data_IF_037841875472
#
_entry.id   IF_037841875472
#
_cell.length_a   1.000
_cell.length_b   1.000
_cell.length_c   1.000
_cell.angle_alpha   90.00
_cell.angle_beta   90.00
_cell.angle_gamma   90.00
#
_symmetry.space_group_name_H-M   'P 1'
#
loop_
_entity.id
_entity.type
_entity.pdbx_description
1 polymer ?
#
# COMPACT_ATOMS: atom_id res chain seq x y z
N UNK A 1 -3.80 22.13 6.00
CA UNK A 1 -3.83 21.40 4.86
C UNK A 1 -2.43 21.02 4.91
N UNK A 2 -1.61 19.96 5.89
CA UNK A 2 -0.14 20.09 6.44
C UNK A 2 0.32 18.21 5.14
N UNK A 3 -0.89 17.31 5.11
CA UNK A 3 -1.02 16.16 4.73
C UNK A 3 -0.79 15.79 3.26
N UNK A 4 -1.47 16.90 2.47
CA UNK A 4 -0.81 16.78 1.20
C UNK A 4 1.00 16.88 0.58
N UNK A 5 1.67 17.43 1.02
CA UNK A 5 2.75 18.06 1.10
C UNK A 5 3.87 16.75 1.45
N UNK A 6 3.81 16.22 2.59
CA UNK A 6 5.04 15.25 2.95
C UNK A 6 4.59 14.23 3.14
N UNK A 7 3.29 13.12 2.73
CA UNK A 7 3.32 11.99 2.56
C UNK A 7 3.91 11.05 3.74
N UNK A 8 4.77 11.32 4.81
CA UNK A 8 5.31 10.64 5.89
C UNK A 8 5.59 11.80 7.00
N UNK A 9 5.39 11.95 8.17
CA UNK A 9 5.12 12.97 9.31
C UNK A 9 6.57 12.26 10.17
N UNK A 10 7.65 13.32 9.89
CA UNK A 10 9.20 12.87 10.12
C UNK A 10 8.82 13.29 12.55
N UNK A 11 9.46 13.25 12.71
CA UNK A 11 9.40 13.04 14.12
C UNK A 11 9.54 14.06 14.67
N UNK A 12 10.53 15.60 14.09
CA UNK A 12 10.36 17.01 14.07
C UNK A 12 9.07 17.20 13.39
N UNK A 13 8.29 17.39 12.78
CA UNK A 13 7.16 17.46 12.61
C UNK A 13 6.33 16.94 13.77
N UNK A 14 6.07 15.97 14.53
CA UNK A 14 5.24 15.86 15.56
C UNK A 14 6.21 16.91 16.45
N UNK A 15 7.01 16.48 17.04
CA UNK A 15 7.34 17.67 18.04
C UNK A 15 7.05 19.62 17.41
N UNK A 16 7.41 19.92 16.42
CA UNK A 16 6.41 21.15 16.45
C UNK A 16 4.86 21.30 16.18
N UNK A 17 3.94 19.96 15.97
CA UNK A 17 2.80 19.94 16.05
C UNK A 17 2.26 19.64 17.81
N UNK A 18 3.29 19.06 18.75
CA UNK A 18 3.08 18.95 20.39
C UNK A 18 3.05 20.39 20.82
N UNK A 19 4.40 20.97 20.23
CA UNK A 19 4.44 21.99 20.81
C UNK A 19 3.34 23.27 20.81
N UNK A 20 2.35 23.36 19.38
CA UNK A 20 1.27 23.85 18.86
C UNK A 20 0.57 23.81 19.58
N UNK A 21 0.28 22.44 19.98
CA UNK A 21 -1.10 22.11 20.38
C UNK A 21 -1.27 21.92 21.96
N UNK A 22 0.13 21.90 22.61
CA UNK A 22 0.27 22.37 24.16
C UNK A 22 0.24 20.64 24.94
N UNK A 23 0.14 19.12 23.69
CA UNK A 23 0.15 18.15 24.11
C UNK A 23 1.47 17.57 24.18
N UNK A 24 1.44 16.33 25.25
CA UNK A 24 2.91 15.75 25.45
C UNK A 24 3.25 14.92 23.99
N UNK A 25 4.40 14.62 23.62
CA UNK A 25 4.81 13.59 22.17
C UNK A 25 4.13 12.37 22.54
N UNK A 26 4.00 11.86 23.59
CA UNK A 26 3.52 10.45 23.94
C UNK A 26 2.11 10.53 23.30
N UNK A 27 1.33 11.68 24.03
CA UNK A 27 -0.05 11.56 23.29
C UNK A 27 -0.12 12.12 21.87
N UNK A 28 0.85 12.83 21.29
CA UNK A 28 0.99 12.50 19.86
C UNK A 28 1.36 11.56 18.75
N UNK A 29 2.68 11.10 19.33
CA UNK A 29 2.29 9.11 19.14
C UNK A 29 1.52 8.44 19.22
N UNK A 30 0.52 8.37 20.30
CA UNK A 30 -0.41 7.56 20.48
C UNK A 30 -1.64 7.96 19.41
N UNK A 31 -1.93 8.81 19.24
CA UNK A 31 -2.66 9.03 17.81
C UNK A 31 -2.48 9.20 16.51
N UNK A 32 -0.77 9.04 16.55
CA UNK A 32 -0.34 9.14 15.08
C UNK A 32 -0.28 7.24 14.94
N UNK A 33 -0.34 6.61 16.24
CA UNK A 33 -0.42 5.34 15.95
C UNK A 33 -2.06 4.54 16.13
N UNK A 34 -2.68 5.32 16.42
CA UNK A 34 -4.32 4.71 16.55
C UNK A 34 -4.91 5.09 15.36
N UNK A 35 -4.49 5.70 14.47
CA UNK A 35 -5.02 5.82 12.79
C UNK A 35 -4.18 5.12 12.08
N UNK A 36 -4.28 4.00 12.11
CA UNK A 36 -3.56 3.36 10.71
C UNK A 36 -3.93 4.20 9.23
N UNK A 37 -3.97 5.56 9.18
CA UNK A 37 -3.72 6.07 8.41
C UNK A 37 -2.27 7.14 8.42
N UNK A 38 -2.06 7.06 9.16
CA UNK A 38 -0.14 7.39 9.58
C UNK A 38 0.48 5.89 8.96
N UNK A 39 1.35 6.38 7.56
CA UNK A 39 2.13 4.93 7.58
C UNK A 39 3.81 5.34 7.85
N UNK A 40 4.22 5.03 9.11
CA UNK A 40 5.26 4.82 9.61
C UNK A 40 6.75 4.51 8.78
N UNK A 41 6.18 3.57 7.58
CA UNK A 41 7.46 2.94 6.73
C UNK A 41 6.88 3.63 5.23
N UNK A 42 8.53 4.19 4.86
CA UNK A 42 8.50 4.47 3.80
C UNK A 42 7.58 3.79 2.73
N UNK A 43 6.51 4.49 2.33
CA UNK A 43 5.71 3.67 1.14
C UNK A 43 6.39 4.04 -0.07
N UNK A 44 6.24 3.15 -1.25
CA UNK A 44 6.77 3.09 -2.48
C UNK A 44 6.00 3.79 -2.99
N UNK A 45 6.51 4.73 -4.22
CA UNK A 45 5.85 5.79 -5.37
C UNK A 45 4.30 5.06 -5.77
N UNK A 46 4.49 3.33 -5.78
CA UNK A 46 3.02 2.94 -5.85
C UNK A 46 2.87 1.71 -5.23
N UNK A 47 1.54 2.06 -4.50
CA UNK A 47 0.92 1.18 -3.47
C UNK A 47 0.34 0.18 -4.56
N UNK A 48 0.33 -1.16 -4.04
CA UNK A 48 0.21 -2.12 -4.93
C UNK A 48 -0.79 -3.21 -3.70
N UNK A 49 -1.96 -2.73 -3.85
CA UNK A 49 -2.84 -3.36 -2.97
C UNK A 49 -3.96 -4.77 -3.45
N UNK A 50 -3.76 -5.97 -2.95
CA UNK A 50 -4.61 -7.11 -3.60
C UNK A 50 -5.51 -7.83 -2.89
N UNK A 51 -6.51 -7.66 -3.47
CA UNK A 51 -7.46 -8.83 -2.57
C UNK A 51 -7.29 -10.01 -2.30
N UNK A 52 -7.15 -10.77 -1.25
CA UNK A 52 -7.45 -11.90 -1.07
C UNK A 52 -8.34 -12.44 -0.50
N UNK A 53 -9.93 -11.54 -0.64
CA UNK A 53 -10.78 -12.32 -0.18
C UNK A 53 -11.59 -13.30 -0.73
N UNK A 54 -12.33 -14.03 0.19
CA UNK A 54 -12.71 -15.43 -0.93
C UNK A 54 -13.06 -15.63 -2.04
N UNK A 55 -13.98 -14.45 -2.13
CA UNK A 55 -14.21 -14.38 -3.88
C UNK A 55 -12.79 -14.91 -4.81
N UNK A 56 -11.82 -13.72 -4.35
CA UNK A 56 -10.90 -13.85 -5.30
C UNK A 56 -9.67 -14.58 -4.87
N UNK A 57 -9.62 -15.05 -3.93
CA UNK A 57 -9.09 -16.21 -3.45
C UNK A 57 -9.46 -17.48 -4.45
N UNK A 58 -10.55 -17.75 -4.58
CA UNK A 58 -10.93 -19.17 -5.37
C UNK A 58 -10.50 -18.68 -6.96
N UNK A 59 -10.95 -17.50 -7.24
CA UNK A 59 -10.22 -17.14 -8.09
C UNK A 59 -8.63 -17.33 -8.90
N UNK A 60 -7.99 -17.48 -8.03
CA UNK A 60 -6.74 -17.54 -7.89
C UNK A 60 -5.56 -16.37 -7.96
N UNK A 61 -6.40 -15.31 -7.00
CA UNK A 61 -5.76 -14.11 -6.51
C UNK A 61 -4.10 -14.22 -5.86
N UNK A 62 -4.47 -15.60 -4.92
CA UNK A 62 -3.00 -15.87 -4.35
C UNK A 62 -1.63 -16.46 -5.46
N UNK A 63 -1.95 -16.41 -6.94
CA UNK A 63 -1.39 -17.25 -7.80
C UNK A 63 -0.96 -15.34 -8.55
N UNK A 64 -1.89 -14.64 -8.71
CA UNK A 64 -1.34 -12.93 -8.65
C UNK A 64 -0.31 -12.16 -7.88
N UNK A 65 -0.24 -12.43 -6.62
CA UNK A 65 0.22 -12.10 -5.48
C UNK A 65 1.75 -13.26 -5.53
N UNK A 66 1.33 -14.03 -5.82
CA UNK A 66 2.90 -14.53 -5.65
C UNK A 66 3.87 -14.19 -6.96
N UNK A 67 3.52 -13.98 -8.08
CA UNK A 67 4.15 -13.79 -9.14
C UNK A 67 4.44 -12.35 -8.83
N UNK A 68 3.80 -11.87 -7.99
CA UNK A 68 4.07 -9.82 -8.28
C UNK A 68 5.26 -10.24 -7.30
N UNK A 69 4.98 -10.84 -6.06
CA UNK A 69 6.37 -11.35 -5.07
C UNK A 69 7.25 -11.63 -5.78
N UNK A 70 7.08 -12.84 -6.51
CA UNK A 70 8.65 -13.19 -7.52
C UNK A 70 9.03 -12.02 -8.07
N UNK A 71 8.30 -11.31 -8.92
CA UNK A 71 9.14 -10.16 -9.53
C UNK A 71 9.54 -9.06 -9.10
N UNK A 72 8.98 -8.93 -7.83
CA UNK A 72 10.00 -7.48 -6.96
C UNK A 72 10.42 -7.87 -5.86
N UNK A 73 10.63 -9.55 -5.64
CA UNK A 73 11.23 -9.92 -4.58
C UNK A 73 11.02 -9.19 -3.44
N UNK A 74 9.85 -8.85 -3.08
CA UNK A 74 9.36 -8.35 -1.68
C UNK A 74 8.10 -9.42 -1.40
N UNK A 75 7.74 -9.51 0.06
CA UNK A 75 6.36 -10.15 0.51
C UNK A 75 5.50 -9.14 0.54
N UNK A 76 4.11 -9.35 0.58
CA UNK A 76 2.91 -8.87 0.68
C UNK A 76 3.13 -7.84 2.53
N UNK A 77 3.11 -6.69 2.23
CA UNK A 77 2.91 -5.92 3.74
C UNK A 77 4.23 -6.33 4.53
N UNK A 78 5.69 -6.27 3.83
CA UNK A 78 7.28 -6.25 4.32
C UNK A 78 7.46 -4.65 3.90
N UNK A 79 8.67 -4.54 3.95
CA UNK A 79 9.10 -3.20 3.52
C UNK A 79 9.01 -3.08 2.32
N UNK A 80 9.32 -2.08 1.38
CA UNK A 80 9.03 -1.07 -0.03
C UNK A 80 10.29 -2.17 -0.99
N UNK A 81 10.22 -2.11 -2.00
CA UNK A 81 10.62 -2.80 -3.05
C UNK A 81 12.50 -2.54 -2.96
N UNK A 82 13.60 -3.24 -3.20
CA UNK A 82 14.70 -2.62 -2.99
C UNK A 82 14.87 -1.23 -3.90
N UNK A 83 14.21 -1.18 -5.11
CA UNK A 83 13.85 0.32 -5.83
C UNK A 83 13.26 1.50 -4.86
N UNK A 84 12.91 1.59 -3.95
CA UNK A 84 11.76 2.22 -3.30
C UNK A 84 10.28 2.18 -4.04
N UNK A 85 10.51 2.19 -5.09
CA UNK A 85 9.05 2.23 -6.27
C UNK A 85 7.75 1.68 -5.32
N UNK A 86 8.07 0.41 -5.23
CA UNK A 86 6.87 -0.40 -5.22
C UNK A 86 6.69 -0.51 -3.65
N UNK A 87 4.86 -0.99 -3.15
CA UNK A 87 4.79 -1.44 -1.55
C UNK A 87 3.74 -2.16 -2.09
N UNK A 88 3.60 -3.75 -1.87
CA UNK A 88 2.86 -5.00 -1.73
C UNK A 88 1.96 -4.88 -0.50
N UNK A 89 0.88 -4.62 -0.52
CA UNK A 89 -0.39 -5.06 0.62
C UNK A 89 -1.33 -5.80 0.49
N UNK A 90 -1.60 -7.22 1.53
CA UNK A 90 -2.67 -7.77 1.06
C UNK A 90 -3.67 -7.31 1.68
N UNK A 91 -5.12 -6.79 0.83
CA UNK A 91 -6.13 -6.59 1.48
C UNK A 91 -7.37 -8.05 1.65
N UNK A 92 -7.97 -7.92 2.35
CA UNK A 92 -9.17 -9.12 2.93
C UNK A 92 -10.05 -8.87 2.15
N UNK A 93 -10.67 -7.57 1.31
CA UNK A 93 -11.81 -7.29 0.98
C UNK A 93 -12.11 -5.42 0.43
N UNK A 94 -12.02 -5.41 -1.25
CA UNK A 94 -12.55 -4.47 -1.52
C UNK A 94 -13.88 -4.15 -1.61
N UNK A 95 -14.46 -5.32 -1.63
CA UNK A 95 -16.29 -5.03 -1.70
C UNK A 95 -16.24 -5.29 -2.90
N UNK A 96 -16.02 -5.17 -4.07
CA UNK A 96 -15.71 -5.72 -5.46
C UNK A 96 -15.52 -7.05 -5.90
N UNK A 97 -16.82 -8.15 -5.41
CA UNK A 97 -16.33 -9.41 -5.72
C UNK A 97 -16.83 -9.61 -7.09
N UNK A 98 -17.66 -8.93 -7.88
CA UNK A 98 -18.07 -9.04 -8.87
C UNK A 98 -17.38 -8.83 -10.22
N UNK A 99 -16.16 -7.90 -10.09
CA UNK A 99 -14.86 -8.25 -10.27
C UNK A 99 -14.04 -9.10 -10.24
N UNK A 100 -14.21 -9.68 -9.24
CA UNK A 100 -12.83 -10.92 -8.66
C UNK A 100 -11.90 -11.65 -9.99
N UNK A 101 -10.41 -11.73 -9.99
CA UNK A 101 -9.68 -10.89 -9.14
C UNK A 101 -9.50 -9.57 -8.99
N UNK A 102 -8.96 -8.33 -8.03
CA UNK A 102 -9.32 -7.33 -7.81
C UNK A 102 -7.48 -7.17 -7.41
N UNK A 103 -7.33 -6.24 -8.03
CA UNK A 103 -5.78 -5.87 -7.83
C UNK A 103 -5.78 -3.90 -7.69
N UNK A 104 -5.16 -2.95 -6.73
CA UNK A 104 -5.62 -1.60 -6.92
C UNK A 104 -4.09 -1.01 -6.75
N UNK A 105 -4.15 -0.32 -7.49
CA UNK A 105 -2.23 0.56 -7.42
C UNK A 105 -2.86 2.16 -7.20
N UNK A 106 -1.89 2.64 -6.28
CA UNK A 106 -2.31 3.80 -5.96
C UNK A 106 -4.20 4.53 -6.36
N UNK A 107 -5.05 3.60 -5.32
CA UNK A 107 -6.04 3.88 -6.01
C UNK A 107 -7.28 3.82 -7.32
N UNK A 108 -6.38 3.06 -8.77
CA UNK A 108 -6.98 2.84 -9.64
C UNK A 108 -7.26 1.15 -9.27
N UNK A 109 -8.34 1.11 -9.45
CA UNK A 109 -8.71 -0.25 -8.85
C UNK A 109 -8.73 -1.33 -10.43
N UNK A 110 -8.74 -2.09 -10.60
CA UNK A 110 -8.26 -3.47 -11.50
C UNK A 110 -9.21 -4.87 -11.31
N UNK A 111 -10.09 -4.89 -12.04
CA UNK A 111 -10.91 -6.23 -12.29
C UNK A 111 -10.49 -7.00 -13.18
N UNK A 112 -11.04 -8.36 -12.60
CA UNK A 112 -11.18 -9.66 -13.59
C UNK A 112 -9.46 -9.74 -14.08
N UNK A 113 -8.22 -9.26 -13.13
CA UNK A 113 -6.73 -9.65 -14.10
C UNK A 113 -6.38 -11.13 -13.65
N UNK A 114 -5.46 -11.34 -14.65
CA UNK A 114 -4.99 -12.81 -14.75
C UNK A 114 -3.19 -12.02 -13.92
N UNK A 115 -2.08 -13.11 -13.41
CA UNK A 115 -1.14 -13.15 -13.40
C UNK A 115 -0.50 -12.37 -14.35
N UNK A 116 -0.74 -13.14 -15.47
CA UNK A 116 0.26 -12.35 -16.59
C UNK A 116 -0.27 -10.72 -17.15
N UNK A 117 -1.58 -10.69 -17.02
CA UNK A 117 -1.91 -8.98 -16.88
C UNK A 117 -1.50 -8.53 -15.67
N UNK A 118 -1.60 -8.63 -14.59
CA UNK A 118 -1.02 -7.62 -13.65
C UNK A 118 0.78 -7.74 -12.96
N UNK A 119 1.39 -8.59 -13.63
CA UNK A 119 3.12 -8.55 -14.32
C UNK A 119 2.92 -7.11 -15.22
N UNK A 120 2.49 -7.70 -16.14
CA UNK A 120 2.91 -6.06 -16.85
C UNK A 120 2.18 -5.18 -17.11
N UNK A 121 1.13 -5.12 -16.03
CA UNK A 121 1.01 -3.58 -15.69
C UNK A 121 1.47 -2.99 -14.53
N UNK A 122 2.58 -4.15 -13.59
CA UNK A 122 3.55 -3.55 -12.76
C UNK A 122 4.76 -2.98 -13.17
N UNK A 123 5.02 -4.02 -14.69
CA UNK A 123 6.40 -3.57 -15.91
C UNK A 123 6.07 -2.16 -16.22
N UNK A 124 4.85 -1.63 -16.77
CA UNK A 124 4.47 -0.33 -17.35
C UNK A 124 4.60 0.61 -16.15
N UNK A 125 4.31 0.18 -14.90
CA UNK A 125 4.74 1.08 -13.74
C UNK A 125 6.12 1.58 -13.95
N UNK A 126 6.48 0.58 -14.04
CA UNK A 126 8.10 0.04 -13.98
C UNK A 126 8.55 1.77 -14.89
N UNK A 127 7.93 1.41 -15.92
CA UNK A 127 8.68 2.09 -17.29
C UNK A 127 7.94 3.57 -17.32
N UNK A 128 7.25 3.77 -16.31
CA UNK A 128 6.66 5.17 -16.07
C UNK A 128 7.37 5.93 -14.67
N UNK A 129 8.09 5.12 -14.06
CA UNK A 129 8.54 5.25 -12.66
C UNK A 129 10.14 6.02 -12.64
#
# INVERSE_FOLDING_TARGET
>A
RAQAIFGYLPREVQQHVAKRLYLSEAQVSGVVSFYNYFTTKPKGKYCVDICLGTACYVKGSQNILAEIERLLGVKADTDPTPDGLFSISALRCVGACGLAPVMIINGKVYGKLTAAQAVEIIKEYQRQG
#
